data_IF_764148114892
#
_entry.id   IF_764148114892
#
_cell.length_a   1.000
_cell.length_b   1.000
_cell.length_c   1.000
_cell.angle_alpha   90.00
_cell.angle_beta   90.00
_cell.angle_gamma   90.00
#
_symmetry.space_group_name_H-M   'P 1'
#
loop_
_entity.id
_entity.type
_entity.pdbx_description
1 polymer ?
#
# COMPACT_ATOMS: atom_id res chain seq x y z
N UNK A 1 -24.21 11.85 -22.30
CA UNK A 1 -23.96 10.44 -22.55
C UNK A 1 -22.32 10.19 -20.82
N UNK A 2 -21.25 11.18 -21.51
CA UNK A 2 -20.07 11.10 -20.75
C UNK A 2 -20.71 10.86 -19.50
N UNK A 3 -21.65 11.77 -19.19
CA UNK A 3 -21.54 11.42 -17.92
C UNK A 3 -22.01 10.71 -17.40
N UNK A 4 -22.88 9.41 -17.43
CA UNK A 4 -23.58 8.12 -17.03
C UNK A 4 -22.05 7.20 -16.91
N UNK A 5 -21.36 7.33 -17.70
CA UNK A 5 -20.12 6.43 -17.43
C UNK A 5 -19.56 7.10 -16.51
N UNK A 6 -18.97 8.08 -16.29
CA UNK A 6 -18.24 8.67 -15.26
C UNK A 6 -18.76 8.42 -14.04
N UNK A 7 -20.52 8.75 -13.73
CA UNK A 7 -21.01 8.37 -12.17
C UNK A 7 -20.67 6.92 -12.20
N UNK A 8 -20.64 6.38 -13.45
CA UNK A 8 -20.95 4.77 -12.77
C UNK A 8 -19.54 4.56 -12.17
N UNK A 9 -18.25 4.75 -13.20
CA UNK A 9 -17.01 4.50 -12.17
C UNK A 9 -16.77 5.69 -10.79
N UNK A 10 -17.51 6.42 -10.55
CA UNK A 10 -17.64 7.40 -9.65
C UNK A 10 -18.11 6.57 -8.40
N UNK A 11 -19.02 5.32 -8.80
CA UNK A 11 -20.01 4.81 -7.79
C UNK A 11 -18.99 3.48 -7.40
N UNK A 12 -17.88 2.89 -8.52
CA UNK A 12 -17.42 1.93 -7.86
C UNK A 12 -16.10 2.52 -7.05
N UNK A 13 -15.47 3.73 -7.23
CA UNK A 13 -14.53 3.93 -6.76
C UNK A 13 -14.89 4.31 -5.62
N UNK A 14 -16.18 4.98 -5.18
CA UNK A 14 -16.46 5.01 -3.42
C UNK A 14 -16.99 3.73 -3.10
N UNK A 15 -17.62 2.96 -3.90
CA UNK A 15 -17.29 1.40 -2.85
C UNK A 15 -16.37 1.04 -2.36
N UNK A 16 -14.95 1.68 -3.22
CA UNK A 16 -13.50 0.87 -3.00
C UNK A 16 -13.69 0.99 -1.57
N UNK A 17 -14.18 2.52 -0.48
CA UNK A 17 -13.68 3.21 0.53
C UNK A 17 -13.38 1.96 1.81
N UNK A 18 -14.89 1.21 1.71
CA UNK A 18 -15.13 0.66 2.54
C UNK A 18 -13.59 -0.93 2.48
N UNK A 19 -12.93 -1.26 1.20
CA UNK A 19 -12.24 -1.99 1.06
C UNK A 19 -10.71 -1.22 1.60
N UNK A 20 -10.43 -0.07 1.23
CA UNK A 20 -9.63 0.56 1.85
C UNK A 20 -9.20 0.78 3.17
N UNK A 21 -10.77 1.27 3.53
CA UNK A 21 -10.61 1.23 5.58
C UNK A 21 -10.37 -0.36 6.02
N UNK A 22 -10.61 -1.59 5.38
CA UNK A 22 -10.22 -2.46 5.39
C UNK A 22 -8.60 -3.09 5.60
N UNK A 23 -8.40 -2.56 4.45
CA UNK A 23 -6.48 -2.58 4.14
C UNK A 23 -6.04 -1.81 5.13
N UNK A 24 -6.54 -0.34 5.30
CA UNK A 24 -5.66 0.21 5.97
C UNK A 24 -5.68 -0.46 7.66
N UNK A 25 -6.91 -1.18 8.14
CA UNK A 25 -7.05 -1.96 9.37
C UNK A 25 -5.92 -3.19 9.15
N UNK A 26 -6.28 -3.95 8.07
CA UNK A 26 -5.45 -5.07 8.16
C UNK A 26 -3.70 -5.10 7.83
N UNK A 27 -3.62 -4.30 6.95
CA UNK A 27 -1.77 -3.63 6.87
C UNK A 27 -1.23 -2.34 8.07
N UNK A 28 -2.15 -2.73 9.15
CA UNK A 28 -1.99 -1.75 10.21
C UNK A 28 -1.45 -0.85 10.16
N UNK A 29 -1.71 0.50 9.38
CA UNK A 29 -1.50 1.61 8.94
C UNK A 29 -0.65 2.24 10.25
N UNK A 30 -2.06 2.77 10.86
CA UNK A 30 -1.49 3.17 11.96
C UNK A 30 -1.01 2.99 12.83
N UNK A 31 -0.84 1.91 13.17
CA UNK A 31 0.33 1.32 14.29
C UNK A 31 1.72 1.53 13.68
N UNK A 32 1.99 1.28 12.24
CA UNK A 32 3.33 1.06 11.31
C UNK A 32 3.64 2.91 11.46
N UNK A 33 2.92 3.63 11.13
CA UNK A 33 3.45 5.54 11.41
C UNK A 33 3.99 5.37 12.64
N UNK A 34 2.96 4.53 13.97
CA UNK A 34 3.43 4.97 15.20
C UNK A 34 4.80 4.82 15.14
N UNK A 35 5.30 3.08 14.86
CA UNK A 35 6.56 2.96 15.24
C UNK A 35 7.46 3.61 14.39
N UNK A 36 6.90 4.09 13.04
CA UNK A 36 7.90 4.53 12.37
C UNK A 36 8.54 6.13 12.87
N UNK A 37 7.62 7.00 13.11
CA UNK A 37 7.66 7.93 14.33
C UNK A 37 8.81 7.53 15.16
N UNK A 38 8.62 6.51 16.19
CA UNK A 38 9.34 6.13 17.34
C UNK A 38 10.71 5.66 17.17
N UNK A 39 10.86 5.44 15.92
CA UNK A 39 12.28 4.41 14.97
C UNK A 39 13.29 5.95 14.69
N UNK A 40 12.34 7.11 14.65
CA UNK A 40 12.69 8.12 13.69
C UNK A 40 13.33 8.51 14.99
N UNK A 41 12.55 8.94 16.24
CA UNK A 41 13.16 9.76 17.48
C UNK A 41 14.02 8.66 17.91
N UNK A 42 14.02 7.64 17.53
CA UNK A 42 15.52 6.60 18.13
C UNK A 42 16.54 7.12 17.43
N UNK A 43 16.38 7.22 16.25
CA UNK A 43 17.50 7.82 15.38
C UNK A 43 18.13 8.90 15.74
N UNK A 44 17.31 10.10 16.78
CA UNK A 44 18.30 11.24 17.17
C UNK A 44 18.92 10.87 18.14
N UNK A 45 18.64 9.91 19.22
CA UNK A 45 19.21 9.96 20.21
C UNK A 45 20.58 9.70 20.44
N UNK A 46 21.67 10.03 21.29
CA UNK A 46 22.95 10.62 21.33
C UNK A 46 23.78 9.28 21.24
N UNK A 47 24.76 8.56 20.04
CA UNK A 47 25.42 7.12 20.67
C UNK A 47 24.56 5.86 19.56
N UNK A 48 23.72 7.13 19.18
CA UNK A 48 22.64 5.52 18.33
C UNK A 48 23.12 4.90 16.99
N UNK A 49 24.28 6.07 16.34
CA UNK A 49 24.88 5.45 15.18
C UNK A 49 26.26 5.00 15.69
N UNK A 50 26.61 4.85 16.57
CA UNK A 50 27.71 4.48 17.07
C UNK A 50 27.71 2.83 17.12
N UNK A 51 26.05 2.20 17.45
CA UNK A 51 26.10 1.36 17.50
C UNK A 51 25.44 0.60 16.39
N UNK A 52 26.59 0.24 15.68
CA UNK A 52 25.87 -0.66 14.38
C UNK A 52 24.79 -1.46 14.40
N UNK A 53 24.54 -2.51 15.15
CA UNK A 53 23.61 -3.54 15.10
C UNK A 53 22.00 -2.69 15.34
N UNK A 54 22.21 -1.99 16.08
CA UNK A 54 20.94 -1.49 16.46
C UNK A 54 20.91 -0.74 15.50
N UNK A 55 21.36 0.67 14.66
CA UNK A 55 21.57 1.52 13.91
C UNK A 55 20.74 0.44 12.63
N UNK A 56 21.42 -0.42 12.39
CA UNK A 56 20.82 -1.30 11.24
C UNK A 56 19.35 -2.17 10.86
N UNK A 57 19.15 -2.11 12.55
CA UNK A 57 17.90 -2.99 12.68
C UNK A 57 16.84 -1.71 12.18
N UNK A 58 16.99 -0.57 12.79
CA UNK A 58 16.38 0.29 13.01
C UNK A 58 16.13 0.97 11.24
N UNK A 59 17.04 0.81 10.82
CA UNK A 59 17.58 1.24 9.25
C UNK A 59 15.91 0.27 8.25
N UNK A 60 16.38 -0.95 8.55
CA UNK A 60 15.81 -2.01 7.59
C UNK A 60 14.53 -1.97 8.39
N UNK A 61 13.76 -2.05 9.78
CA UNK A 61 12.72 -2.14 9.91
C UNK A 61 11.89 -0.47 9.58
N UNK A 62 12.77 0.56 9.44
CA UNK A 62 12.01 1.77 9.08
C UNK A 62 11.86 1.83 7.77
N UNK A 63 12.93 1.06 6.87
CA UNK A 63 12.51 0.93 5.30
C UNK A 63 11.19 0.20 4.78
N UNK A 64 10.88 -0.61 5.76
CA UNK A 64 9.86 -1.54 5.86
C UNK A 64 8.74 -1.03 5.53
N UNK A 65 8.70 -0.26 6.96
CA UNK A 65 7.26 0.52 7.56
C UNK A 65 7.12 1.64 6.50
N UNK A 66 8.16 2.50 5.94
CA UNK A 66 7.43 3.76 4.85
C UNK A 66 7.14 2.39 3.41
N UNK A 67 7.85 1.85 2.91
CA UNK A 67 7.02 0.90 1.81
C UNK A 67 5.47 0.73 1.77
N UNK A 68 5.32 -0.02 3.51
CA UNK A 68 4.09 -0.68 3.60
C UNK A 68 2.99 0.74 3.79
N UNK A 69 3.74 1.77 4.01
CA UNK A 69 2.58 3.40 4.11
C UNK A 69 2.77 3.78 2.97
N UNK A 70 3.63 3.67 1.85
CA UNK A 70 3.59 4.41 0.81
C UNK A 70 3.21 3.34 -0.01
N UNK A 71 2.69 2.11 0.02
CA UNK A 71 1.86 1.41 -1.07
C UNK A 71 0.32 1.68 -0.71
N UNK A 72 0.08 1.48 0.77
CA UNK A 72 -1.23 1.78 0.99
C UNK A 72 -1.76 3.44 0.33
N UNK A 73 -0.92 4.56 0.78
CA UNK A 73 -1.01 6.07 0.50
C UNK A 73 -0.76 6.25 -1.28
N UNK A 74 -0.19 5.50 -1.96
CA UNK A 74 -0.53 4.94 -3.58
C UNK A 74 -1.43 4.64 -3.88
N UNK A 75 -2.12 3.64 -3.51
CA UNK A 75 -3.45 3.52 -3.37
C UNK A 75 -4.84 4.40 -3.86
N UNK A 76 -4.63 5.25 -2.20
CA UNK A 76 -5.13 6.14 -2.04
C UNK A 76 -5.30 7.55 -3.03
N UNK A 77 -3.92 7.38 -3.39
CA UNK A 77 -4.40 8.66 -4.19
C UNK A 77 -4.61 8.47 -5.68
N UNK A 78 -4.14 7.63 -6.35
CA UNK A 78 -4.14 6.64 -7.29
C UNK A 78 -5.89 6.84 -7.75
N UNK A 79 -7.06 6.00 -6.53
CA UNK A 79 -8.44 6.91 -6.47
C UNK A 79 -9.04 8.12 -6.93
N UNK A 80 -7.97 8.78 -5.61
CA UNK A 80 -8.34 10.08 -5.78
C UNK A 80 -8.29 10.74 -6.56
N UNK A 81 -6.96 10.74 -7.59
CA UNK A 81 -6.66 11.40 -8.55
C UNK A 81 -7.79 10.83 -9.76
N UNK A 82 -8.74 9.93 -9.77
CA UNK A 82 -9.46 8.76 -10.69
C UNK A 82 -10.67 9.83 -10.64
N UNK A 83 -11.02 10.22 -9.38
CA UNK A 83 -12.09 11.03 -8.78
C UNK A 83 -12.19 12.25 -8.85
N UNK A 84 -10.82 13.04 -9.10
CA UNK A 84 -10.27 13.89 -9.55
C UNK A 84 -10.79 13.99 -11.13
N UNK A 85 -10.48 13.18 -11.92
CA UNK A 85 -10.49 13.14 -13.14
C UNK A 85 -12.62 12.58 -13.86
N UNK A 86 -12.89 12.30 -13.35
CA UNK A 86 -14.52 12.38 -13.44
C UNK A 86 -14.79 12.98 -12.75
N UNK A 87 -14.55 13.51 -12.47
CA UNK A 87 -15.13 15.77 -12.09
C UNK A 87 -15.12 16.59 -13.08
N UNK A 88 -13.60 16.28 -13.69
CA UNK A 88 -13.24 17.17 -14.55
C UNK A 88 -13.72 16.65 -16.10
N UNK A 89 -13.91 15.60 -15.62
CA UNK A 89 -14.89 15.12 -17.42
C UNK A 89 -16.46 15.37 -17.43
N UNK A 90 -16.79 15.14 -16.01
CA UNK A 90 -18.13 15.06 -16.06
C UNK A 90 -18.44 16.93 -16.00
N UNK A 91 -17.14 17.81 -15.70
CA UNK A 91 -18.36 19.26 -15.68
C UNK A 91 -17.59 19.55 -17.15
N UNK A 92 -17.11 19.23 -17.77
CA UNK A 92 -16.76 19.27 -18.47
C UNK A 92 -17.83 18.96 -19.76
N UNK A 93 -17.91 17.74 -19.40
CA UNK A 93 -18.87 16.81 -20.83
C UNK A 93 -17.97 16.46 -21.56
N UNK A 94 -16.54 15.85 -21.47
CA UNK A 94 -15.45 15.35 -22.15
C UNK A 94 -15.39 13.49 -21.53
N UNK A 95 -16.21 13.04 -23.09
CA UNK A 95 -15.47 12.03 -23.42
C UNK A 95 -14.26 11.76 -23.32
N UNK A 96 -13.55 12.20 -23.88
CA UNK A 96 -12.06 12.00 -23.91
C UNK A 96 -10.73 11.09 -23.16
N UNK A 97 -11.53 12.25 -21.76
CA UNK A 97 -10.64 11.19 -20.77
C UNK A 97 -11.19 9.65 -19.81
N UNK A 98 -12.36 9.50 -21.04
CA UNK A 98 -13.07 7.65 -20.18
C UNK A 98 -11.89 6.50 -20.29
N UNK A 99 -11.04 6.79 -21.87
CA UNK A 99 -10.74 5.68 -22.14
C UNK A 99 -9.04 5.94 -21.13
N UNK A 100 -8.96 6.92 -20.33
CA UNK A 100 -7.96 7.46 -18.99
C UNK A 100 -8.35 6.56 -17.49
N UNK A 101 -9.28 7.10 -17.63
CA UNK A 101 -10.42 6.55 -16.51
C UNK A 101 -10.67 5.06 -16.42
N UNK A 102 -10.45 4.91 -17.30
CA UNK A 102 -11.22 2.96 -17.82
C UNK A 102 -9.61 2.74 -16.92
N UNK A 103 -8.54 2.72 -18.03
CA UNK A 103 -7.57 1.89 -17.71
C UNK A 103 -6.92 2.34 -16.06
N UNK A 104 -7.01 3.49 -15.78
CA UNK A 104 -6.67 3.95 -14.03
C UNK A 104 -7.32 3.12 -13.41
N UNK A 105 -8.73 2.94 -13.63
CA UNK A 105 -9.60 2.30 -12.75
C UNK A 105 -9.34 0.72 -12.77
N UNK A 106 -9.24 0.09 -13.90
CA UNK A 106 -8.49 -1.82 -13.68
C UNK A 106 -7.32 -1.78 -13.20
N UNK A 107 -5.88 -0.54 -13.58
CA UNK A 107 -5.06 -0.97 -12.76
C UNK A 107 -5.15 -0.84 -10.97
N UNK A 108 -6.04 0.20 -10.68
CA UNK A 108 -6.57 0.32 -9.30
C UNK A 108 -6.81 -1.00 -8.50
N UNK A 109 -7.91 -1.53 -9.56
CA UNK A 109 -8.73 -2.48 -9.32
C UNK A 109 -7.65 -3.52 -8.92
N UNK A 110 -6.63 -3.91 -10.09
CA UNK A 110 -5.84 -4.60 -9.60
C UNK A 110 -5.03 -4.85 -8.21
N UNK A 111 -4.55 -3.22 -8.45
CA UNK A 111 -3.24 -3.11 -6.97
C UNK A 111 -4.07 -3.30 -6.21
N UNK A 112 -5.17 -2.96 -5.52
CA UNK A 112 -5.89 -3.50 -4.54
C UNK A 112 -6.05 -4.88 -4.21
N UNK A 113 -6.54 -5.73 -5.36
CA UNK A 113 -7.07 -6.71 -5.12
C UNK A 113 -5.45 -7.34 -4.68
N UNK A 114 -4.86 -7.22 -5.16
CA UNK A 114 -2.91 -7.68 -5.39
C UNK A 114 -2.59 -7.61 -3.45
N UNK A 115 -2.89 -6.40 -3.36
CA UNK A 115 -2.95 -5.57 -1.41
C UNK A 115 -3.28 -6.30 -0.94
N UNK A 116 -4.81 -6.66 -1.05
CA UNK A 116 -5.54 -7.64 -0.23
C UNK A 116 -5.30 -8.85 0.15
N UNK A 117 -4.58 -9.72 -1.26
CA UNK A 117 -4.29 -10.99 -1.16
C UNK A 117 -3.17 -10.92 -0.37
N UNK A 118 -2.07 -9.96 -0.55
CA UNK A 118 -0.77 -10.20 -0.02
C UNK A 118 -1.12 -10.19 1.90
N UNK A 119 -1.69 -9.40 2.17
CA UNK A 119 -2.21 -8.82 3.56
C UNK A 119 -2.42 -9.83 3.76
N UNK A 120 -3.82 -11.18 3.35
CA UNK A 120 -4.37 -12.00 3.93
C UNK A 120 -3.24 -13.33 3.99
N UNK A 121 -2.02 -13.64 2.88
CA UNK A 121 -1.22 -14.07 3.01
C UNK A 121 -0.37 -13.97 4.31
N UNK A 122 0.43 -12.79 4.68
CA UNK A 122 0.91 -12.20 5.37
C UNK A 122 0.70 -12.92 6.72
N UNK A 123 -0.62 -12.25 6.85
CA UNK A 123 -1.80 -12.62 8.09
C UNK A 123 -1.74 -14.51 8.41
N UNK A 124 -1.90 -14.87 7.45
CA UNK A 124 -1.16 -16.18 7.79
C UNK A 124 -0.28 -17.30 8.29
N UNK A 125 0.72 -16.29 7.28
CA UNK A 125 1.94 -16.68 7.44
C UNK A 125 2.69 -16.19 8.95
N UNK A 126 2.30 -14.89 9.70
CA UNK A 126 2.43 -15.02 10.53
C UNK A 126 2.04 -15.20 12.17
N UNK A 127 0.56 -16.11 11.40
CA UNK A 127 0.26 -17.18 12.83
C UNK A 127 1.07 -18.55 12.74
N UNK A 128 1.56 -18.82 11.20
CA UNK A 128 2.12 -19.83 10.91
C UNK A 128 3.60 -19.95 11.82
N UNK A 129 4.01 -19.06 11.65
CA UNK A 129 5.34 -18.52 11.43
C UNK A 129 6.34 -18.69 12.11
N UNK A 130 5.78 -18.65 12.29
CA UNK A 130 7.13 -18.62 13.04
C UNK A 130 7.98 -19.44 12.12
N UNK A 131 7.96 -19.23 11.41
CA UNK A 131 8.57 -20.29 10.16
C UNK A 131 9.19 -19.51 9.64
N UNK A 132 9.42 -19.18 9.17
CA UNK A 132 9.78 -18.89 7.73
C UNK A 132 10.44 -17.51 7.25
N UNK A 133 10.92 -17.39 6.93
CA UNK A 133 11.54 -17.52 6.62
C UNK A 133 12.26 -17.30 6.25
N UNK A 134 12.41 -17.23 4.90
CA UNK A 134 12.66 -17.22 4.75
C UNK A 134 12.25 -16.33 4.11
N UNK A 135 13.00 -17.06 3.17
CA UNK A 135 13.61 -16.64 2.65
C UNK A 135 13.24 -15.81 2.17
N UNK A 136 13.01 -15.63 2.03
CA UNK A 136 13.17 -15.68 1.76
C UNK A 136 12.81 -14.96 1.47
N UNK A 137 12.96 -14.82 0.36
CA UNK A 137 13.27 -14.34 0.53
C UNK A 137 13.26 -14.28 0.41
N UNK A 138 12.92 -13.21 0.19
CA UNK A 138 12.83 -13.52 0.49
C UNK A 138 13.14 -13.96 0.19
N UNK A 139 12.99 -13.36 -0.32
CA UNK A 139 13.22 -13.40 0.11
C UNK A 139 12.95 -13.60 -0.42
N UNK A 140 13.68 -13.32 -0.99
CA UNK A 140 13.84 -14.29 -0.37
C UNK A 140 14.07 -14.43 -0.93
N UNK A 141 14.22 -14.23 -0.85
CA UNK A 141 14.62 -14.96 -1.11
C UNK A 141 14.47 -15.38 -0.95
N UNK A 142 14.82 -15.11 -1.48
CA UNK A 142 14.87 -15.46 -1.50
C UNK A 142 14.71 -16.27 -1.58
N UNK A 143 15.16 -15.62 -1.58
CA UNK A 143 15.04 -16.28 -0.83
C UNK A 143 15.14 -16.86 -1.38
N UNK A 144 14.90 -16.67 -1.57
CA UNK A 144 15.53 -17.70 -1.54
C UNK A 144 15.24 -17.81 -1.17
N UNK A 145 15.27 -17.93 -1.42
CA UNK A 145 15.64 -18.77 -1.29
C UNK A 145 15.93 -18.91 -1.31
N UNK A 146 15.82 -18.75 -1.71
CA UNK A 146 15.95 -19.86 -1.02
C UNK A 146 15.75 -20.38 -0.68
N UNK A 147 15.12 -20.04 -0.48
CA UNK A 147 15.26 -20.33 -0.15
C UNK A 147 15.18 -20.74 -0.08
N UNK A 148 15.05 -20.85 -0.44
CA UNK A 148 15.69 -22.01 -0.01
C UNK A 148 15.75 -21.64 0.01
#
# INVERSE_FOLDING_TARGET
>A
MAVIEYDSYKQKLLAMDETFENLFKALEIEQARQELNRLELEAHEDGFWNDLERSQKNQMRSKQLHNKIHRYEKLVSTRDDLLALIDMGTEMDDASLLPELEEGYKKLEADVEQARLTTLLSGEYDNCNAILTFHAGAGGTEAQDWAQ
#
